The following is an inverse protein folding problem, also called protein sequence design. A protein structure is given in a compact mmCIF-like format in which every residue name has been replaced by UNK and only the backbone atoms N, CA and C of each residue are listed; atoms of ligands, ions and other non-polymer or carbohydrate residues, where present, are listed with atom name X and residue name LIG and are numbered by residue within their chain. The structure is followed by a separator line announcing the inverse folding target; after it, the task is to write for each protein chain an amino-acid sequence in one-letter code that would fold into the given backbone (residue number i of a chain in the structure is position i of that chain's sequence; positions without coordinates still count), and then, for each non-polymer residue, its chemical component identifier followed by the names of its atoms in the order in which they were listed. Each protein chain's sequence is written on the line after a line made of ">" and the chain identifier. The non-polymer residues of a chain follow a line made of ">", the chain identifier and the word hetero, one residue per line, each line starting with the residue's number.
data_IF_722498982722
#
_entry.id   IF_722498982722
#
_cell.length_a   1.000
_cell.length_b   1.000
_cell.length_c   1.000
_cell.angle_alpha   90.00
_cell.angle_beta   90.00
_cell.angle_gamma   90.00
#
_symmetry.space_group_name_H-M   'P 1'
#
loop_
_entity.id
_entity.type
_entity.pdbx_description
1 polymer ?
#
# COMPACT_ATOMS: atom_id res chain seq x y z
N UNK A 1 8.73 -6.55 -9.70
CA UNK A 1 7.78 -6.09 -8.77
C UNK A 1 6.69 -6.40 -9.55
N UNK A 2 5.42 -6.67 -9.04
CA UNK A 2 4.11 -6.46 -9.88
C UNK A 2 3.68 -5.26 -9.93
N UNK A 3 3.31 -5.02 -11.52
CA UNK A 3 2.86 -3.36 -11.63
C UNK A 3 1.72 -3.41 -12.57
N UNK A 4 1.03 -2.81 -12.63
CA UNK A 4 -0.15 -2.37 -13.99
C UNK A 4 -0.46 -1.18 -13.70
N UNK A 5 -1.29 -0.87 -14.88
CA UNK A 5 -1.93 0.35 -14.98
C UNK A 5 -3.67 0.45 -14.92
N UNK A 6 -4.12 1.28 -14.84
CA UNK A 6 -5.65 0.89 -14.95
C UNK A 6 -5.68 2.14 -14.97
N UNK A 7 -7.53 1.81 -15.77
CA UNK A 7 -8.07 3.43 -16.04
C UNK A 7 -9.21 3.61 -15.14
N UNK A 8 -9.43 2.79 -14.27
CA UNK A 8 -10.66 2.57 -13.35
C UNK A 8 -10.42 3.99 -12.47
N UNK A 9 -11.59 4.54 -12.23
CA UNK A 9 -11.52 5.64 -11.54
C UNK A 9 -11.96 5.57 -9.78
N UNK A 10 -11.64 3.87 -9.59
CA UNK A 10 -11.69 3.37 -8.04
C UNK A 10 -10.78 2.42 -7.73
N UNK A 11 -9.44 2.18 -7.16
CA UNK A 11 -8.02 1.88 -6.58
C UNK A 11 -8.69 -0.01 -5.92
N UNK A 12 -10.38 0.45 -5.20
CA UNK A 12 -10.37 -0.98 -4.34
C UNK A 12 -10.67 -2.19 -4.89
N UNK A 13 -10.97 -2.22 -6.07
CA UNK A 13 -10.60 -3.12 -6.95
C UNK A 13 -9.35 -4.02 -7.29
N UNK A 14 -8.55 -3.49 -7.32
CA UNK A 14 -7.35 -3.52 -7.65
C UNK A 14 -6.43 -4.19 -7.10
N UNK A 15 -6.73 -4.22 -5.47
CA UNK A 15 -5.88 -4.86 -4.18
C UNK A 15 -5.59 -6.80 -4.71
N UNK A 16 -6.57 -7.20 -4.79
CA UNK A 16 -7.03 -8.92 -4.70
C UNK A 16 -6.37 -9.17 -6.54
N UNK A 17 -6.57 -8.08 -7.17
CA UNK A 17 -5.74 -8.15 -8.38
C UNK A 17 -4.23 -8.38 -8.66
N UNK A 18 -3.56 -7.36 -7.85
CA UNK A 18 -2.22 -6.71 -7.62
C UNK A 18 -1.45 -8.18 -6.75
N UNK A 19 -2.33 -8.45 -5.60
CA UNK A 19 -2.06 -9.56 -4.93
C UNK A 19 -1.63 -10.87 -5.50
N UNK A 20 -2.70 -10.86 -6.27
CA UNK A 20 -2.16 -12.54 -7.38
C UNK A 20 -1.10 -12.18 -8.24
N UNK A 21 -1.05 -11.47 -8.85
CA UNK A 21 0.07 -10.60 -9.56
C UNK A 21 1.24 -11.17 -8.85
N UNK A 22 1.20 -10.59 -7.53
CA UNK A 22 2.75 -10.81 -6.98
C UNK A 22 2.75 -12.17 -6.18
N UNK A 23 1.58 -12.72 -5.75
CA UNK A 23 2.11 -14.44 -5.44
C UNK A 23 2.57 -15.02 -7.10
N UNK A 24 1.85 -14.64 -8.00
CA UNK A 24 2.95 -15.18 -9.98
C UNK A 24 3.88 -14.84 -9.59
N UNK A 25 4.56 -13.50 -9.83
CA UNK A 25 5.98 -12.90 -9.96
C UNK A 25 6.89 -13.56 -8.95
N UNK A 26 6.36 -13.74 -7.49
CA UNK A 26 7.41 -14.56 -6.86
C UNK A 26 7.31 -16.13 -6.22
N UNK A 27 6.54 -16.45 -7.18
CA UNK A 27 6.25 -18.08 -6.49
C UNK A 27 5.59 -18.17 -4.90
N UNK A 28 5.31 -16.92 -4.20
CA UNK A 28 4.74 -17.17 -2.87
C UNK A 28 3.70 -16.27 -2.63
N UNK A 29 2.96 -16.87 -1.61
CA UNK A 29 2.33 -15.74 -0.75
C UNK A 29 2.68 -14.28 -0.23
N UNK A 30 2.54 -13.29 -0.12
CA UNK A 30 2.93 -12.13 1.08
C UNK A 30 2.70 -12.62 2.29
N UNK A 31 3.33 -12.75 3.32
CA UNK A 31 3.11 -13.12 4.35
C UNK A 31 2.29 -11.85 5.17
N UNK A 32 2.39 -10.43 4.68
CA UNK A 32 1.92 -9.45 4.92
C UNK A 32 1.50 -8.73 4.36
N UNK A 33 0.85 -7.75 3.87
CA UNK A 33 0.64 -6.58 3.22
C UNK A 33 -0.11 -5.64 4.04
N UNK A 34 0.55 -4.27 3.18
CA UNK A 34 -0.09 -3.13 3.56
C UNK A 34 -0.56 -2.05 2.66
N UNK A 35 -1.74 -1.63 2.67
CA UNK A 35 -2.86 -0.51 1.30
C UNK A 35 -3.10 0.49 2.18
N UNK A 36 -3.18 1.50 1.32
CA UNK A 36 -4.03 2.89 1.45
C UNK A 36 -5.76 2.24 1.95
N UNK A 37 -5.78 3.81 2.24
CA UNK A 37 -7.15 3.59 2.64
C UNK A 37 -8.16 3.49 1.38
N UNK A 38 -7.78 3.74 0.27
CA UNK A 38 -8.92 3.74 -1.11
C UNK A 38 -9.10 1.95 -1.69
N UNK A 39 -8.51 1.04 -0.57
CA UNK A 39 -8.31 -0.33 -0.32
C UNK A 39 -9.24 -0.76 0.71
N UNK A 40 -9.57 -0.20 1.54
CA UNK A 40 -10.51 -0.39 2.72
C UNK A 40 -11.58 -0.53 2.53
N UNK A 41 -11.85 -2.33 1.87
CA UNK A 41 -13.63 -2.21 1.85
C UNK A 41 -13.71 -3.77 2.61
N UNK A 42 -14.92 -4.02 3.11
CA UNK A 42 -15.00 -5.22 3.81
C UNK A 42 -14.76 -6.62 2.32
N UNK A 43 -14.83 -6.53 1.60
CA UNK A 43 -14.52 -7.45 0.08
C UNK A 43 -13.46 -7.55 0.46
N UNK A 44 -12.84 -6.47 0.19
CA UNK A 44 -10.92 -6.91 0.15
C UNK A 44 -10.54 -7.28 1.64
N UNK A 45 -11.26 -7.09 2.92
CA UNK A 45 -10.25 -7.56 4.23
C UNK A 45 -10.57 -8.60 4.05
N UNK A 46 -12.23 -9.13 3.64
CA UNK A 46 -12.52 -10.71 4.07
C UNK A 46 -11.65 -12.06 2.56
N UNK A 47 -11.35 -11.20 1.52
CA UNK A 47 -10.75 -11.40 0.78
C UNK A 47 -8.87 -12.04 1.01
N UNK A 48 -8.23 -11.03 1.75
CA UNK A 48 -7.21 -10.85 2.12
C UNK A 48 -7.44 -12.28 3.50
N UNK A 49 -8.20 -12.01 4.36
CA UNK A 49 -7.83 -13.11 5.30
C UNK A 49 -8.33 -14.19 4.98
N UNK A 50 -9.09 -14.75 3.21
CA UNK A 50 -8.91 -15.89 3.05
C UNK A 50 -8.00 -16.17 2.65
N UNK A 51 -7.03 -15.34 1.80
CA UNK A 51 -5.74 -15.77 1.59
C UNK A 51 -4.69 -15.93 3.05
N UNK A 52 -4.69 -16.11 4.01
CA UNK A 52 -4.53 -15.73 5.25
C UNK A 52 -3.19 -14.62 5.26
N UNK A 53 -3.62 -13.50 4.38
CA UNK A 53 -2.55 -12.46 4.56
C UNK A 53 -2.72 -11.45 5.83
N UNK A 54 -1.46 -11.88 6.35
CA UNK A 54 -2.01 -10.60 7.63
C UNK A 54 -1.84 -9.13 7.01
N UNK A 55 -3.10 -8.56 7.11
CA UNK A 55 -2.64 -7.20 6.36
C UNK A 55 -3.20 -5.77 7.47
N UNK A 56 -3.00 -4.57 6.65
CA UNK A 56 -2.85 -3.88 7.28
C UNK A 56 -3.18 -2.44 6.14
N UNK A 57 -4.63 -2.20 6.24
CA UNK A 57 -5.19 -1.53 5.34
C UNK A 57 -5.10 -0.70 6.39
N UNK A 58 -5.07 0.64 5.86
CA UNK A 58 -5.60 1.90 6.50
C UNK A 58 -7.32 1.96 6.28
N UNK A 59 -7.47 2.24 7.30
CA UNK A 59 -9.40 2.72 7.49
C UNK A 59 -9.78 4.24 7.31
N UNK A 60 -8.65 4.63 6.83
CA UNK A 60 -9.07 6.28 6.47
C UNK A 60 -9.32 6.59 7.83
N UNK A 61 -9.68 8.38 8.13
CA UNK A 61 -10.14 8.84 9.06
C UNK A 61 -11.58 8.95 8.86
N UNK A 62 -12.23 7.98 10.00
CA UNK A 62 -13.59 8.11 10.39
C UNK A 62 -14.16 9.65 9.91
N UNK A 63 -14.96 9.94 8.51
CA UNK A 63 -15.24 11.08 8.65
C UNK A 63 -16.44 10.99 9.59
N UNK A 64 -16.19 11.40 10.63
CA UNK A 64 -17.16 11.81 11.12
C UNK A 64 -18.61 12.49 10.44
N UNK A 65 -19.76 12.05 10.34
CA UNK A 65 -20.64 11.94 9.32
C UNK A 65 -21.41 13.00 9.70
N UNK A 66 -20.63 14.24 10.73
CA UNK A 66 -21.07 15.74 10.70
C UNK A 66 -19.71 16.63 10.92
N UNK A 67 -19.53 17.17 9.78
CA UNK A 67 -18.89 18.89 10.13
C UNK A 67 -18.63 19.42 8.94
N UNK A 68 -20.00 20.18 8.28
CA UNK A 68 -19.75 21.53 7.76
C UNK A 68 -19.83 22.05 9.32
N UNK A 69 -18.53 22.38 9.86
CA UNK A 69 -17.87 22.90 11.32
C UNK A 69 -17.76 24.49 10.72
N UNK A 70 -18.49 25.47 11.06
CA UNK A 70 -18.51 26.74 11.05
C UNK A 70 -18.05 26.66 12.08
N UNK A 71 -16.63 27.06 12.17
CA UNK A 71 -15.81 27.52 13.76
C UNK A 71 -16.61 28.80 14.73
N UNK A 72 -17.17 27.42 16.12
CA UNK A 72 -17.83 28.59 16.85
C UNK A 72 -19.03 28.13 17.56
N UNK A 73 -19.56 26.81 17.74
CA UNK A 73 -20.37 26.82 18.31
C UNK A 73 -20.40 25.15 19.50
N UNK A 74 -20.15 25.38 20.41
CA UNK A 74 -20.14 24.22 21.36
C UNK A 74 -21.47 23.53 21.26
N UNK A 75 -21.51 22.39 20.35
CA UNK A 75 -23.05 21.52 20.48
C UNK A 75 -22.46 20.10 21.31
N UNK A 76 -22.99 20.25 22.16
CA UNK A 76 -23.15 19.15 22.94
C UNK A 76 -24.19 17.86 21.93
N UNK A 77 -23.35 17.12 20.50
CA UNK A 77 -23.99 16.15 20.16
C UNK A 77 -24.34 15.24 21.12
N UNK A 78 -24.81 13.94 21.26
CA UNK A 78 -24.96 13.18 22.41
C UNK A 78 -24.18 11.31 21.61
N UNK A 79 -23.70 10.87 22.30
CA UNK A 79 -22.89 9.84 21.52
C UNK A 79 -23.91 9.03 20.70
N UNK A 80 -22.96 8.91 19.53
CA UNK A 80 -23.90 8.07 18.83
C UNK A 80 -24.12 6.47 19.18
N UNK A 81 -25.53 6.18 19.10
CA UNK A 81 -26.03 4.56 19.64
C UNK A 81 -24.71 3.86 19.36
N UNK A 82 -23.78 2.80 20.68
CA UNK A 82 -23.37 1.63 19.97
C UNK A 82 -23.52 0.80 19.23
N UNK A 83 -22.89 0.19 17.68
CA UNK A 83 -23.15 -0.46 17.11
C UNK A 83 -23.94 -1.93 17.53
N UNK A 84 -24.96 -2.29 17.62
CA UNK A 84 -25.30 -3.75 18.17
C UNK A 84 -25.03 -4.49 16.90
N UNK A 85 -23.67 -5.22 17.37
CA UNK A 85 -23.60 -6.56 16.43
C UNK A 85 -22.12 -6.71 16.61
N UNK A 86 -21.66 -8.11 15.84
CA UNK A 86 -20.02 -8.17 15.93
C UNK A 86 -19.64 -6.86 15.06
N UNK A 87 -18.07 -6.32 15.47
CA UNK A 87 -17.45 -5.45 14.85
C UNK A 87 -17.20 -5.78 13.31
N UNK A 88 -17.51 -5.11 12.42
CA UNK A 88 -17.21 -5.16 10.60
C UNK A 88 -15.42 -5.48 10.53
N UNK A 89 -15.24 -6.11 9.46
CA UNK A 89 -14.18 -6.14 9.33
C UNK A 89 -13.50 -4.60 9.59
N UNK A 90 -13.83 -3.94 9.00
CA UNK A 90 -13.06 -2.31 8.54
C UNK A 90 -12.97 -1.99 10.20
N UNK A 91 -13.73 -2.12 11.40
CA UNK A 91 -13.69 -1.67 12.58
C UNK A 91 -12.30 -2.27 13.18
N UNK A 92 -12.50 -3.60 12.86
CA UNK A 92 -11.44 -4.58 13.58
C UNK A 92 -10.15 -4.43 13.08
N UNK A 93 -10.10 -3.96 11.62
CA UNK A 93 -8.74 -3.75 11.41
C UNK A 93 -8.71 -2.41 12.03
N UNK A 94 -9.02 -1.28 12.22
CA UNK A 94 -9.10 -0.35 12.83
C UNK A 94 -8.66 -0.60 14.32
N UNK A 95 -9.34 -0.64 14.88
CA UNK A 95 -8.79 -1.62 16.22
C UNK A 95 -7.73 -2.27 16.19
N UNK A 96 -7.21 -2.67 15.31
CA UNK A 96 -5.71 -3.54 15.21
C UNK A 96 -4.98 -2.90 14.55
N UNK A 97 -5.00 -1.85 14.12
CA UNK A 97 -3.92 -0.73 13.87
C UNK A 97 -3.48 0.37 15.02
N UNK A 98 -4.85 0.65 15.87
CA UNK A 98 -4.55 1.34 16.95
C UNK A 98 -4.27 0.52 17.60
N UNK A 99 -4.20 -0.77 18.35
CA UNK A 99 -3.56 -1.45 18.88
C UNK A 99 -1.82 -1.71 19.18
N UNK A 100 -1.75 -1.72 17.90
CA UNK A 100 -0.48 -1.64 17.25
C UNK A 100 0.62 -0.81 17.41
N UNK A 101 -0.23 0.52 17.42
CA UNK A 101 0.71 1.49 17.77
C UNK A 101 1.95 2.28 16.75
N UNK A 102 2.94 2.39 17.65
CA UNK A 102 4.17 2.75 16.44
C UNK A 102 5.12 0.98 16.69
N UNK A 103 4.91 0.41 17.06
CA UNK A 103 5.67 -0.82 16.82
C UNK A 103 5.05 -1.83 15.28
N UNK A 104 3.79 -1.37 15.06
CA UNK A 104 2.33 -1.73 14.01
C UNK A 104 3.87 -1.95 12.59
N UNK A 105 3.54 -2.86 12.24
CA UNK A 105 3.95 -2.93 10.64
C UNK A 105 3.30 -2.07 9.84
N UNK A 106 2.36 -1.34 9.77
CA UNK A 106 1.19 -0.46 9.29
C UNK A 106 2.91 1.11 9.15
N UNK A 107 3.48 1.70 10.42
CA UNK A 107 4.13 2.45 9.86
C UNK A 107 5.03 1.89 9.08
N UNK A 108 5.63 1.08 8.54
CA UNK A 108 6.50 1.09 7.15
C UNK A 108 5.83 1.64 5.80
N UNK A 109 4.62 1.63 5.69
CA UNK A 109 3.70 1.95 4.44
C UNK A 109 4.17 3.26 3.58
N UNK A 110 4.84 4.08 4.96
CA UNK A 110 4.96 5.71 4.60
C UNK A 110 6.83 5.36 3.55
N UNK A 111 7.16 4.64 4.55
CA UNK A 111 8.51 4.47 4.25
C UNK A 111 8.83 3.11 2.69
N UNK A 112 8.16 2.78 2.72
CA UNK A 112 8.54 1.79 1.47
C UNK A 112 7.58 2.05 0.17
N UNK A 113 7.03 2.98 -0.38
CA UNK A 113 6.40 3.68 -1.81
C UNK A 113 7.11 4.72 -1.97
N UNK A 114 6.87 5.75 -1.03
CA UNK A 114 7.12 7.00 -1.20
C UNK A 114 8.61 7.24 -1.46
N UNK A 115 9.64 6.38 -1.10
CA UNK A 115 11.20 6.43 -1.41
C UNK A 115 11.70 6.24 -3.19
N UNK A 116 10.55 4.78 -3.50
CA UNK A 116 10.13 4.20 -4.81
C UNK A 116 9.99 5.47 -5.93
N UNK A 117 8.48 5.98 -5.67
CA UNK A 117 7.74 6.86 -6.29
C UNK A 117 9.06 7.99 -6.51
N UNK A 118 9.47 8.73 -5.55
CA UNK A 118 10.50 9.66 -5.31
C UNK A 118 11.64 9.66 -6.28
N UNK A 119 12.39 8.40 -6.20
CA UNK A 119 13.10 7.89 -6.85
C UNK A 119 13.04 7.81 -8.56
N UNK A 120 12.26 7.71 -8.93
CA UNK A 120 11.52 7.38 -9.95
C UNK A 120 11.23 8.76 -10.63
N UNK A 121 10.47 9.61 -9.72
CA UNK A 121 10.36 10.91 -10.44
C UNK A 121 11.57 12.07 -10.00
N UNK A 122 12.16 12.29 -9.53
CA UNK A 122 13.28 12.97 -9.37
C UNK A 122 14.49 12.47 -9.42
N UNK A 123 15.10 11.44 -9.14
CA UNK A 123 16.57 10.84 -9.76
C UNK A 123 16.57 10.88 -11.02
N UNK A 124 15.42 9.59 -11.72
CA UNK A 124 15.47 10.04 -13.07
C UNK A 124 14.70 10.27 -13.81
N UNK A 125 14.24 11.90 -13.42
CA UNK A 125 13.12 12.92 -14.11
C UNK A 125 12.02 12.34 -15.07
N UNK A 126 11.16 11.09 -14.62
CA UNK A 126 10.13 10.73 -14.83
C UNK A 126 9.10 11.21 -14.10
N UNK A 127 8.71 12.07 -14.65
CA UNK A 127 7.62 12.63 -13.95
C UNK A 127 5.91 12.91 -14.94
N UNK A 128 6.17 12.53 -16.39
CA UNK A 128 4.90 12.42 -16.93
C UNK A 128 4.76 11.07 -18.06
N UNK A 129 3.85 10.69 -18.51
CA UNK A 129 3.73 9.20 -19.55
C UNK A 129 4.15 10.78 -20.75
N UNK A 130 5.09 9.98 -21.44
CA UNK A 130 5.33 10.49 -22.56
C UNK A 130 4.33 9.83 -23.96
N UNK A 131 4.33 8.43 -23.84
CA UNK A 131 3.42 7.90 -24.82
C UNK A 131 1.69 8.11 -24.67
N UNK A 132 0.92 8.08 -25.67
CA UNK A 132 -0.49 8.53 -25.65
C UNK A 132 -1.50 7.17 -25.61
N UNK A 133 -2.09 6.85 -25.62
CA UNK A 133 -2.92 5.43 -25.42
C UNK A 133 -2.57 4.54 -24.69
N UNK A 134 -3.79 3.77 -24.18
CA UNK A 134 -3.82 2.57 -22.44
C UNK A 134 -2.33 1.74 -22.62
N UNK A 135 -2.37 0.93 -24.10
CA UNK A 135 -1.31 0.10 -24.10
C UNK A 135 0.03 0.28 -24.26
N UNK A 136 0.58 1.49 -24.80
CA UNK A 136 1.96 2.29 -25.05
C UNK A 136 2.11 3.06 -23.47
N UNK A 137 0.77 3.26 -22.78
CA UNK A 137 1.45 4.51 -21.46
C UNK A 137 1.89 2.64 -20.46
N UNK A 138 1.00 1.94 -20.37
CA UNK A 138 1.39 0.32 -19.73
C UNK A 138 2.34 -0.19 -19.97
N UNK A 139 3.44 0.04 -21.11
CA UNK A 139 4.52 -0.77 -22.06
C UNK A 139 5.33 0.26 -21.44
N UNK A 140 5.53 2.19 -21.35
CA UNK A 140 6.14 2.20 -20.41
C UNK A 140 6.65 2.40 -19.49
N UNK A 141 5.11 2.11 -18.70
CA UNK A 141 5.60 1.78 -17.54
C UNK A 141 6.02 0.75 -16.75
N UNK A 142 5.48 -0.39 -17.65
CA UNK A 142 6.48 -1.62 -17.51
C UNK A 142 8.03 -1.45 -17.48
N UNK A 143 8.61 -0.44 -18.67
CA UNK A 143 9.87 -0.34 -18.48
C UNK A 143 10.66 0.44 -17.20
N UNK A 144 9.36 1.42 -17.42
CA UNK A 144 10.38 2.28 -15.60
C UNK A 144 10.12 1.39 -14.51
N UNK A 145 9.10 0.61 -14.10
CA UNK A 145 9.43 -0.72 -13.22
C UNK A 145 10.33 -1.40 -13.53
N UNK A 146 10.98 -1.82 -14.87
CA UNK A 146 12.14 -2.99 -15.03
C UNK A 146 13.28 -2.10 -14.89
N UNK A 147 13.50 -1.11 -15.06
CA UNK A 147 14.86 -0.22 -14.70
C UNK A 147 15.01 0.31 -13.31
N UNK A 148 14.04 0.35 -12.44
CA UNK A 148 14.09 0.41 -11.28
C UNK A 148 14.28 -0.88 -10.50
N UNK A 149 13.87 -1.87 -10.80
CA UNK A 149 14.01 -3.26 -10.50
C UNK A 149 15.78 -3.92 -10.68
N UNK A 150 16.21 -3.37 -11.79
CA UNK A 150 17.37 -3.73 -12.16
C UNK A 150 18.54 -3.05 -11.42
N UNK A 151 18.48 -1.97 -11.12
CA UNK A 151 19.09 -0.87 -10.38
C UNK A 151 19.09 -1.08 -8.93
N UNK A 152 17.73 -1.63 -8.07
CA UNK A 152 18.15 -2.44 -7.08
C UNK A 152 18.64 -3.68 -6.79
N UNK A 153 18.36 -4.42 -7.97
CA UNK A 153 19.10 -5.62 -7.90
C UNK A 153 20.73 -5.74 -7.83
N UNK A 154 21.41 -4.46 -8.90
CA UNK A 154 22.74 -4.17 -8.91
C UNK A 154 23.05 -3.81 -7.58
N UNK A 155 22.16 -2.64 -6.61
CA UNK A 155 22.50 -2.11 -5.37
C UNK A 155 22.74 -3.38 -4.47
N UNK A 156 21.95 -4.29 -4.64
CA UNK A 156 21.85 -5.43 -3.83
C UNK A 156 23.11 -6.19 -3.61
N UNK A 157 23.45 -6.87 -4.95
CA UNK A 157 24.70 -7.38 -4.74
C UNK A 157 25.70 -6.47 -4.28
N UNK A 158 26.05 -5.54 -4.87
CA UNK A 158 27.43 -4.45 -4.79
C UNK A 158 27.25 -4.36 -2.87
N UNK A 159 26.38 -4.66 -2.16
CA UNK A 159 26.49 -4.01 -0.79
C UNK A 159 26.40 -5.65 -0.33
N UNK A 160 25.73 -6.95 -0.57
CA UNK A 160 26.47 -8.32 -0.50
C UNK A 160 27.84 -8.53 -0.79
N UNK A 161 28.43 -8.30 -2.08
CA UNK A 161 29.64 -8.32 -2.43
C UNK A 161 30.77 -7.31 -1.26
N UNK A 162 30.61 -6.21 -0.75
CA UNK A 162 31.25 -5.67 0.02
C UNK A 162 30.87 -5.98 1.28
N UNK A 163 29.75 -6.54 2.10
CA UNK A 163 29.91 -7.38 3.47
C UNK A 163 30.47 -8.90 3.25
N UNK A 164 31.11 -9.63 2.33
CA UNK A 164 31.78 -10.66 1.67
C UNK A 164 32.95 -10.66 2.25
N UNK A 165 33.00 -9.28 1.87
CA UNK A 165 34.68 -8.50 1.45
C UNK A 165 34.88 -8.24 2.97
N UNK A 166 34.32 -7.76 4.05
CA UNK A 166 34.37 -7.05 5.00
C UNK A 166 34.67 -8.54 6.27
N UNK A 167 33.46 -9.37 5.43
CA UNK A 167 33.62 -10.69 6.62
C UNK A 167 34.86 -11.49 6.08
N UNK A 168 35.27 -11.54 5.47
CA UNK A 168 36.71 -12.27 4.85
C UNK A 168 37.89 -11.92 5.37
N UNK A 169 37.95 -10.66 5.68
CA UNK A 169 39.34 -9.77 6.21
C UNK A 169 39.60 -9.52 8.17
N UNK A 170 38.19 -10.58 8.64
CA UNK A 170 38.45 -10.41 10.23
C UNK A 170 38.75 -11.84 10.51
#
# INVERSE_FOLDING_TARGET
>A
MAHDVTQSAVDSGQLVAMTDAIETSLGRKPAQLSADAGYCSEANLEALENRNIDAYVATGRARDAVAGTVKGAATTVPPAPEPVGPPTRVEAMRAKIKAGGHASPYRLRKQLPEPVFGKIKQARGFRQFLLRGFEKVRGEWAIVCTVHNLLKLAQGQTLLAALQMAAGAA
#
